data_IF_745989950795
#
_entry.id   IF_745989950795
#
_cell.length_a   1.000
_cell.length_b   1.000
_cell.length_c   1.000
_cell.angle_alpha   90.00
_cell.angle_beta   90.00
_cell.angle_gamma   90.00
#
_symmetry.space_group_name_H-M   'P 1'
#
loop_
_entity.id
_entity.type
_entity.pdbx_description
1 polymer ?
#
# COMPACT_ATOMS: atom_id res chain seq x y z
N UNK A 1 -6.73 -7.26 19.50
CA UNK A 1 -5.53 -7.15 18.45
C UNK A 1 -5.18 -5.59 18.92
N UNK A 2 -3.36 -5.25 19.34
CA UNK A 2 -3.15 -3.82 19.84
C UNK A 2 -2.79 -3.18 18.54
N UNK A 3 -2.81 -3.62 17.42
CA UNK A 3 -2.76 -3.23 16.07
C UNK A 3 -3.85 -2.76 15.47
N UNK A 4 -5.17 -2.74 15.70
CA UNK A 4 -6.45 -2.45 14.87
C UNK A 4 -6.56 -1.51 16.14
N UNK A 5 -6.27 -1.80 17.08
CA UNK A 5 -6.72 -0.63 18.45
C UNK A 5 -6.17 0.66 17.97
N UNK A 6 -4.70 0.57 17.68
CA UNK A 6 -3.93 1.63 17.42
C UNK A 6 -4.30 2.41 16.41
N UNK A 7 -4.68 1.50 15.19
CA UNK A 7 -4.82 1.99 13.93
C UNK A 7 -6.32 2.57 14.26
N UNK A 8 -7.31 2.11 14.98
CA UNK A 8 -8.92 3.01 14.97
C UNK A 8 -8.84 3.85 15.93
N UNK A 9 -8.25 4.23 16.62
CA UNK A 9 -7.95 5.51 17.65
C UNK A 9 -6.98 6.24 16.63
N UNK A 10 -6.41 6.48 15.75
CA UNK A 10 -5.39 6.96 14.77
C UNK A 10 -6.26 7.76 13.55
N UNK A 11 -7.71 6.48 13.12
CA UNK A 11 -8.23 7.00 11.85
C UNK A 11 -9.34 7.82 13.33
N UNK A 12 -9.75 7.64 14.42
CA UNK A 12 -10.34 8.82 15.14
C UNK A 12 -10.01 9.82 15.42
N UNK A 13 -8.83 10.12 15.80
CA UNK A 13 -7.74 11.34 15.69
C UNK A 13 -8.35 12.08 14.58
N UNK A 14 -8.13 11.23 13.26
CA UNK A 14 -8.00 12.09 12.15
C UNK A 14 -9.25 12.38 11.80
N UNK A 15 -10.22 11.90 12.03
CA UNK A 15 -11.44 12.13 11.19
C UNK A 15 -12.15 13.90 12.39
N UNK A 16 -11.67 13.66 13.81
CA UNK A 16 -11.73 13.94 14.56
C UNK A 16 -10.89 15.91 14.37
N UNK A 17 -9.90 15.52 13.97
CA UNK A 17 -9.14 16.92 13.19
C UNK A 17 -10.17 17.49 11.90
N UNK A 18 -10.49 16.77 11.04
CA UNK A 18 -11.06 16.76 9.84
C UNK A 18 -12.72 18.06 10.43
N UNK A 19 -13.45 16.86 11.82
CA UNK A 19 -14.18 17.94 12.07
C UNK A 19 -13.79 19.63 12.26
N UNK A 20 -12.66 19.64 13.54
CA UNK A 20 -12.48 20.89 13.76
C UNK A 20 -12.30 21.84 12.69
N UNK A 21 -10.92 21.40 12.00
CA UNK A 21 -10.69 22.29 10.57
C UNK A 21 -11.80 22.25 9.78
N UNK A 22 -12.97 21.77 9.39
CA UNK A 22 -14.08 21.88 8.81
C UNK A 22 -15.44 23.21 10.10
N UNK A 23 -14.91 22.56 11.00
CA UNK A 23 -15.88 24.29 11.92
C UNK A 23 -15.04 25.29 11.83
N UNK A 24 -13.81 25.43 11.79
CA UNK A 24 -13.04 26.31 11.30
C UNK A 24 -13.22 27.28 10.33
N UNK A 25 -13.04 26.32 9.10
CA UNK A 25 -13.83 26.89 7.60
C UNK A 25 -15.19 27.32 7.56
N UNK A 26 -16.33 26.85 8.34
CA UNK A 26 -17.58 27.27 8.16
C UNK A 26 -17.57 28.66 9.20
N UNK A 27 -16.91 28.59 10.23
CA UNK A 27 -16.85 30.16 10.87
C UNK A 27 -16.34 30.95 10.32
N UNK A 28 -14.99 30.90 8.79
CA UNK A 28 -14.46 32.27 8.66
C UNK A 28 -14.75 32.44 7.15
N UNK A 29 -15.49 31.33 6.38
CA UNK A 29 -16.29 31.73 5.00
C UNK A 29 -17.68 31.53 4.89
N UNK A 30 -18.35 30.83 6.06
CA UNK A 30 -19.54 30.44 6.12
C UNK A 30 -20.10 28.84 5.56
N UNK A 31 -21.90 28.81 5.63
CA UNK A 31 -21.64 27.54 5.15
C UNK A 31 -21.78 27.53 3.72
N UNK A 32 -22.02 28.14 2.97
CA UNK A 32 -21.99 28.74 1.56
C UNK A 32 -20.97 28.41 0.68
N UNK A 33 -19.82 28.77 1.70
CA UNK A 33 -18.34 28.37 1.14
C UNK A 33 -17.50 27.17 1.49
N UNK A 34 -18.46 26.40 1.93
CA UNK A 34 -18.25 25.08 1.94
C UNK A 34 -19.11 24.35 0.92
N UNK A 35 -18.68 23.94 -0.05
CA UNK A 35 -19.62 23.15 -0.87
C UNK A 35 -19.21 21.30 -1.01
N UNK A 36 -18.19 20.93 -0.01
CA UNK A 36 -18.00 20.16 0.02
C UNK A 36 -18.02 19.05 0.70
N UNK A 37 -18.95 17.74 0.35
CA UNK A 37 -18.69 16.22 1.31
C UNK A 37 -17.46 15.98 1.58
N UNK A 38 -17.25 15.50 2.53
CA UNK A 38 -15.63 14.76 2.72
C UNK A 38 -16.84 13.27 2.83
N UNK A 39 -15.72 12.35 2.39
CA UNK A 39 -16.11 11.18 2.70
C UNK A 39 -14.63 10.01 2.73
N UNK A 40 -14.28 9.06 3.81
CA UNK A 40 -13.18 8.37 3.39
C UNK A 40 -14.12 6.78 3.65
N UNK A 41 -13.64 6.32 2.96
CA UNK A 41 -13.68 4.52 2.67
C UNK A 41 -12.61 3.54 2.94
N UNK A 42 -13.22 2.17 3.66
CA UNK A 42 -11.92 1.14 3.92
C UNK A 42 -12.44 -0.10 3.30
N UNK A 43 -11.80 -0.67 2.58
CA UNK A 43 -11.82 -1.73 1.97
C UNK A 43 -10.71 -2.41 1.95
N UNK A 44 -10.84 -3.90 2.88
CA UNK A 44 -9.50 -4.97 3.09
C UNK A 44 -9.94 -6.25 2.23
N UNK A 45 -9.05 -6.97 1.05
CA UNK A 45 -9.39 -7.94 0.28
C UNK A 45 -8.05 -9.15 0.83
N UNK A 46 -7.85 -9.87 1.29
CA UNK A 46 -7.19 -11.30 1.60
C UNK A 46 -6.38 -11.46 0.38
N UNK A 47 -5.60 -11.58 0.28
CA UNK A 47 -4.57 -11.30 -1.17
C UNK A 47 -3.69 -13.23 -0.92
N UNK A 48 -3.51 -13.23 0.58
CA UNK A 48 -2.79 -14.29 0.58
C UNK A 48 -3.42 -15.12 2.45
N UNK A 49 -3.61 -15.80 2.18
CA UNK A 49 -3.92 -16.97 3.40
C UNK A 49 -3.55 -18.49 3.58
N UNK A 50 -2.33 -19.25 4.19
CA UNK A 50 -2.08 -20.00 4.17
C UNK A 50 -2.64 -21.04 5.66
N UNK A 51 -3.59 -20.39 6.63
CA UNK A 51 -3.52 -20.76 7.93
C UNK A 51 -2.87 -20.26 8.94
N UNK A 52 -1.17 -20.70 8.44
CA UNK A 52 -0.23 -19.29 9.16
C UNK A 52 -0.09 -17.47 8.90
N UNK A 53 0.05 -17.27 8.01
CA UNK A 53 0.41 -16.13 7.74
C UNK A 53 -0.96 -15.85 6.74
N UNK A 54 -1.42 -14.69 7.16
CA UNK A 54 -2.40 -14.18 6.17
C UNK A 54 -1.77 -12.49 5.64
N UNK A 55 -1.95 -12.36 4.61
CA UNK A 55 -1.92 -10.91 3.88
C UNK A 55 -2.79 -10.42 3.45
N UNK A 56 -3.13 -8.93 3.39
CA UNK A 56 -3.88 -8.11 2.47
C UNK A 56 -3.26 -6.62 2.29
N UNK A 57 -4.11 -6.16 1.15
CA UNK A 57 -4.41 -4.61 0.73
C UNK A 57 -5.32 -3.96 1.65
N UNK A 58 -5.19 -3.22 2.02
CA UNK A 58 -6.02 -2.59 2.64
C UNK A 58 -6.31 -1.16 1.82
N UNK A 59 -7.40 -0.72 1.39
CA UNK A 59 -7.39 0.07 0.34
C UNK A 59 -8.32 1.26 0.68
N UNK A 60 -7.78 2.23 1.40
CA UNK A 60 -8.23 3.41 1.85
C UNK A 60 -8.89 4.96 0.69
N UNK A 61 -9.69 5.23 0.96
CA UNK A 61 -10.24 6.50 -0.30
C UNK A 61 -10.90 7.92 0.67
N UNK A 62 -10.23 8.54 0.46
CA UNK A 62 -10.59 10.01 1.17
C UNK A 62 -10.91 11.01 0.36
N UNK A 63 -12.06 11.30 0.48
CA UNK A 63 -12.37 12.71 -0.40
C UNK A 63 -12.91 13.84 0.42
N UNK A 64 -12.27 14.82 -0.21
CA UNK A 64 -12.62 16.36 0.80
C UNK A 64 -12.62 17.22 -0.41
N UNK A 65 -13.27 17.06 -1.21
CA UNK A 65 -13.73 18.52 -2.30
C UNK A 65 -12.60 17.97 -3.39
N UNK A 66 -13.16 18.65 -4.25
CA UNK A 66 -12.26 18.77 -6.16
C UNK A 66 -12.73 18.05 -6.58
N UNK A 67 -11.64 17.65 -7.92
CA UNK A 67 -11.94 16.78 -8.74
C UNK A 67 -12.13 15.40 -8.32
N UNK A 68 -11.31 14.77 -7.56
CA UNK A 68 -11.30 13.78 -7.04
C UNK A 68 -10.47 13.60 -5.88
N UNK A 69 -10.60 12.15 -4.92
CA UNK A 69 -10.12 12.06 -3.78
C UNK A 69 -8.68 10.90 -3.91
N UNK A 70 -8.67 10.86 -2.73
CA UNK A 70 -6.95 10.42 -2.93
C UNK A 70 -6.80 8.86 -2.43
N UNK A 71 -6.85 7.40 -2.93
CA UNK A 71 -6.67 6.40 -2.83
C UNK A 71 -4.79 6.30 -2.03
N UNK A 72 -5.38 5.16 -1.27
CA UNK A 72 -4.31 4.75 -0.52
C UNK A 72 -4.72 3.24 -0.12
N UNK A 73 -2.93 2.59 -0.59
CA UNK A 73 -3.20 1.29 -0.23
C UNK A 73 -1.84 1.28 1.18
N UNK A 74 -2.32 0.01 1.70
CA UNK A 74 -1.71 -0.63 2.74
C UNK A 74 -1.10 -1.81 2.84
N UNK A 75 -0.18 -2.41 2.66
CA UNK A 75 -0.03 -4.01 2.33
C UNK A 75 0.06 -4.28 4.09
N UNK A 76 -0.37 -5.18 4.26
CA UNK A 76 0.12 -5.94 5.67
C UNK A 76 -0.14 -7.13 5.92
N UNK A 77 0.59 -7.52 6.44
CA UNK A 77 1.11 -9.07 6.87
C UNK A 77 1.39 -9.29 7.61
N UNK A 78 0.71 -10.26 8.66
CA UNK A 78 0.51 -10.92 10.18
C UNK A 78 0.80 -12.71 9.91
N UNK A 79 2.06 -12.96 11.37
CA UNK A 79 2.02 -14.17 11.66
C UNK A 79 0.97 -14.44 12.29
N UNK A 80 -0.01 -15.05 12.38
CA UNK A 80 -1.25 -15.82 13.59
C UNK A 80 -0.52 -16.18 14.36
N UNK A 81 -0.12 -16.89 14.53
CA UNK A 81 0.54 -17.61 15.39
C UNK A 81 1.47 -17.09 16.41
N UNK A 82 1.94 -15.93 16.30
CA UNK A 82 2.51 -14.54 17.06
C UNK A 82 1.29 -13.48 17.01
N UNK A 83 0.75 -13.14 16.18
CA UNK A 83 0.19 -12.13 16.00
C UNK A 83 0.35 -11.00 15.85
N UNK A 84 2.05 -11.16 15.24
CA UNK A 84 2.76 -9.91 14.81
C UNK A 84 2.59 -9.27 13.38
N UNK A 85 2.33 -8.39 13.02
CA UNK A 85 2.61 -7.26 11.83
C UNK A 85 4.11 -7.89 11.50
N UNK A 86 4.46 -8.42 10.03
CA UNK A 86 5.79 -8.58 9.32
C UNK A 86 6.09 -7.75 8.76
N UNK A 87 7.13 -7.23 8.84
CA UNK A 87 8.09 -6.43 8.10
C UNK A 87 8.74 -7.37 6.52
N UNK A 88 9.49 -5.94 5.29
CA UNK A 88 10.03 -6.94 4.57
C UNK A 88 11.49 -7.63 5.31
N UNK A 89 12.17 -7.37 6.01
CA UNK A 89 13.35 -8.26 7.13
C UNK A 89 13.02 -9.43 7.84
N UNK A 90 11.88 -9.52 8.26
CA UNK A 90 10.81 -10.83 8.69
C UNK A 90 10.35 -11.87 7.83
N UNK A 91 10.53 -11.44 6.42
CA UNK A 91 10.40 -12.16 4.77
C UNK A 91 11.15 -12.74 4.24
N UNK A 92 11.94 -11.88 3.98
CA UNK A 92 13.03 -12.21 3.18
C UNK A 92 14.05 -12.28 4.11
N UNK A 93 15.67 -12.75 3.20
CA UNK A 93 16.64 -12.69 3.71
C UNK A 93 18.06 -12.22 2.93
N UNK A 94 17.07 -11.26 2.11
CA UNK A 94 18.33 -10.65 0.62
C UNK A 94 18.32 -8.87 2.02
N UNK A 95 19.71 -8.67 1.29
CA UNK A 95 19.77 -7.54 1.68
C UNK A 95 19.05 -6.19 0.98
N UNK A 96 18.98 -5.01 1.32
CA UNK A 96 18.17 -3.80 1.05
C UNK A 96 18.95 -3.75 -0.25
N UNK A 97 20.06 -3.66 -0.44
CA UNK A 97 20.80 -3.32 -1.67
C UNK A 97 20.09 -4.60 -2.59
N UNK A 98 20.17 -5.97 -2.42
CA UNK A 98 19.83 -7.15 -3.21
C UNK A 98 18.08 -6.53 -3.30
N UNK A 99 17.60 -6.41 -2.25
CA UNK A 99 15.72 -6.30 -2.59
C UNK A 99 15.33 -5.23 -3.65
N UNK A 100 16.84 -3.82 -3.57
CA UNK A 100 16.24 -2.53 -4.45
C UNK A 100 16.75 -3.14 -6.14
N UNK A 101 17.44 -3.93 -6.09
CA UNK A 101 17.98 -4.44 -7.26
C UNK A 101 16.82 -5.38 -7.87
N UNK A 102 16.25 -6.31 -6.95
CA UNK A 102 15.29 -7.47 -7.40
C UNK A 102 14.11 -6.58 -8.36
N UNK A 103 13.59 -5.46 -7.07
CA UNK A 103 12.40 -5.21 -7.16
C UNK A 103 12.69 -4.25 -8.70
N UNK A 104 14.04 -3.20 -8.26
CA UNK A 104 13.93 -2.06 -9.33
C UNK A 104 13.42 -2.93 -10.93
N UNK A 105 14.61 -4.10 -11.35
CA UNK A 105 14.28 -4.84 -12.43
C UNK A 105 13.05 -5.25 -13.10
N UNK A 106 12.15 -5.38 -11.77
CA UNK A 106 10.67 -5.64 -12.35
C UNK A 106 9.79 -4.62 -12.68
N UNK A 107 10.42 -3.82 -12.02
CA UNK A 107 9.39 -2.29 -12.46
C UNK A 107 10.20 -1.75 -13.86
N UNK A 108 11.78 -1.88 -13.81
CA UNK A 108 11.90 -1.37 -15.52
C UNK A 108 11.27 -2.11 -16.60
N UNK A 109 10.99 -3.13 -16.44
CA UNK A 109 10.35 -3.86 -16.96
C UNK A 109 8.78 -3.74 -17.54
N UNK A 110 8.40 -3.40 -16.55
CA UNK A 110 6.87 -2.72 -16.59
C UNK A 110 6.87 -1.77 -16.69
N UNK A 111 7.67 -0.47 -16.97
CA UNK A 111 7.95 1.15 -17.19
C UNK A 111 8.21 0.98 -18.78
N UNK A 112 9.29 -0.38 -18.95
CA UNK A 112 9.92 -0.37 -20.72
C UNK A 112 8.62 -0.59 -21.21
N UNK A 113 7.27 -1.03 -20.63
CA UNK A 113 6.27 -2.24 -21.31
C UNK A 113 5.30 -1.24 -22.28
N UNK A 114 5.45 0.25 -20.99
CA UNK A 114 4.47 1.61 -21.37
C UNK A 114 4.92 2.71 -21.30
N UNK A 115 6.13 3.30 -21.99
CA UNK A 115 6.89 3.92 -21.13
C UNK A 115 5.88 5.76 -21.44
N UNK A 116 4.97 5.62 -22.30
CA UNK A 116 4.44 6.65 -22.21
C UNK A 116 3.56 6.90 -21.21
N UNK A 117 2.84 6.22 -19.98
CA UNK A 117 2.20 6.27 -19.11
C UNK A 117 3.36 6.97 -18.28
N UNK A 118 4.45 6.68 -17.68
CA UNK A 118 5.23 6.94 -17.14
C UNK A 118 6.06 8.30 -17.25
N UNK A 119 6.03 8.99 -15.75
CA UNK A 119 7.45 9.86 -15.71
C UNK A 119 8.92 9.82 -16.39
N UNK A 120 9.73 10.27 -16.88
CA UNK A 120 10.86 10.22 -17.36
C UNK A 120 11.54 9.96 -16.29
N UNK A 121 11.36 10.37 -14.94
CA UNK A 121 12.52 9.96 -13.89
C UNK A 121 11.97 8.61 -13.02
N UNK A 122 10.73 8.07 -13.34
CA UNK A 122 9.99 7.20 -12.86
C UNK A 122 10.74 5.71 -12.45
N UNK A 123 12.09 5.69 -13.15
CA UNK A 123 12.77 4.43 -13.15
C UNK A 123 13.63 4.97 -12.17
N UNK A 124 14.12 6.07 -12.05
CA UNK A 124 15.29 6.91 -11.06
C UNK A 124 14.37 6.69 -9.36
N UNK A 125 13.27 7.05 -9.53
CA UNK A 125 12.56 7.17 -8.06
C UNK A 125 11.86 6.03 -7.31
N UNK A 126 11.86 4.76 -8.66
CA UNK A 126 11.94 3.20 -8.23
C UNK A 126 13.05 3.27 -6.94
N UNK A 127 14.59 3.46 -7.56
CA UNK A 127 15.70 3.07 -7.22
C UNK A 127 15.80 3.66 -6.25
N UNK A 128 15.74 4.91 -6.01
CA UNK A 128 15.47 5.75 -4.55
C UNK A 128 14.91 5.76 -3.49
N UNK A 129 13.63 4.81 -3.56
CA UNK A 129 12.36 4.85 -2.78
C UNK A 129 12.40 3.28 -2.14
N UNK A 130 12.69 2.58 -2.93
CA UNK A 130 12.73 0.66 -2.79
C UNK A 130 13.77 0.93 -1.58
N UNK A 131 13.49 0.24 -0.07
CA UNK A 131 13.98 -0.10 0.83
C UNK A 131 12.94 -1.23 1.65
N UNK A 132 13.88 -1.44 2.98
CA UNK A 132 13.06 -2.16 3.52
C UNK A 132 11.87 -2.03 4.52
N UNK A 133 11.59 -0.52 3.99
CA UNK A 133 10.43 0.49 5.15
C UNK A 133 9.57 0.33 3.44
N UNK A 134 9.10 -0.40 2.15
CA UNK A 134 8.65 0.01 1.28
C UNK A 134 7.23 -0.86 1.53
N UNK A 135 6.27 -0.69 1.12
CA UNK A 135 4.71 -1.26 0.72
C UNK A 135 4.69 -2.21 0.48
N UNK A 136 4.37 -3.35 0.88
CA UNK A 136 3.88 -4.94 0.07
C UNK A 136 3.12 -5.48 0.76
N UNK A 137 2.82 -6.44 0.04
CA UNK A 137 2.22 -7.56 0.77
C UNK A 137 2.26 -9.08 -0.23
N UNK A 138 1.89 -10.16 0.65
CA UNK A 138 2.15 -11.36 -0.24
C UNK A 138 0.42 -11.76 -1.44
N UNK A 139 1.16 -12.14 -2.52
CA UNK A 139 0.18 -12.96 -3.20
C UNK A 139 0.12 -14.41 -3.16
N UNK A 140 -0.95 -15.61 -4.07
CA UNK A 140 -0.40 -16.75 -4.56
C UNK A 140 0.56 -16.48 -5.14
N UNK A 141 1.19 -15.70 -5.79
CA UNK A 141 1.87 -15.60 -6.86
C UNK A 141 3.25 -15.30 -6.74
N UNK A 142 3.28 -14.21 -5.40
CA UNK A 142 4.84 -13.90 -5.16
C UNK A 142 4.32 -12.63 -4.20
N UNK A 143 5.32 -11.86 -3.76
CA UNK A 143 5.45 -10.68 -2.85
C UNK A 143 4.96 -9.48 -4.09
N UNK A 144 3.86 -8.80 -3.22
CA UNK A 144 3.66 -7.32 -4.68
C UNK A 144 3.89 -6.34 -4.13
N UNK A 145 4.56 -5.19 -4.88
CA UNK A 145 5.28 -3.95 -4.80
C UNK A 145 4.32 -2.87 -5.76
N UNK A 146 3.91 -1.89 -4.85
CA UNK A 146 3.21 -0.67 -5.64
C UNK A 146 3.79 0.52 -5.30
N UNK A 147 3.51 1.36 -5.66
CA UNK A 147 3.53 2.62 -6.19
C UNK A 147 2.04 3.48 -6.04
N UNK A 148 1.75 4.64 -5.03
CA UNK A 148 0.90 5.64 -4.99
C UNK A 148 0.54 6.31 -6.02
N UNK A 149 -0.63 6.36 -6.27
CA UNK A 149 -0.62 7.77 -7.42
C UNK A 149 0.37 8.98 -7.62
N UNK A 150 0.62 9.27 -9.03
CA UNK A 150 1.76 10.16 -9.09
C UNK A 150 3.03 10.10 -8.44
N UNK A 151 3.55 8.81 -7.92
CA UNK A 151 4.59 8.78 -7.74
C UNK A 151 5.25 8.41 -9.18
N UNK A 152 4.57 7.76 -9.65
CA UNK A 152 5.58 6.90 -10.95
C UNK A 152 4.79 7.40 -12.20
N UNK A 153 3.61 8.08 -12.16
CA UNK A 153 2.21 8.12 -13.36
C UNK A 153 1.44 9.07 -13.05
N UNK A 154 0.81 9.29 -13.94
CA UNK A 154 -0.30 10.02 -13.58
C UNK A 154 -1.54 9.33 -12.83
N UNK A 155 -2.60 10.50 -12.18
CA UNK A 155 -3.66 9.79 -11.14
C UNK A 155 -4.10 9.16 -12.07
N UNK A 156 -4.45 9.28 -13.36
CA UNK A 156 -5.55 8.07 -14.10
C UNK A 156 -4.61 6.57 -14.45
N UNK A 157 -3.57 6.44 -14.07
CA UNK A 157 -2.72 5.38 -14.15
C UNK A 157 -3.19 4.56 -13.12
N UNK A 158 -3.44 5.11 -11.49
CA UNK A 158 -3.93 4.21 -11.00
C UNK A 158 -2.40 3.60 -9.65
N UNK A 159 -2.22 2.48 -9.59
CA UNK A 159 -0.80 2.25 -8.68
C UNK A 159 -0.27 1.11 -9.25
N UNK A 160 1.21 1.98 -9.81
CA UNK A 160 2.01 0.87 -10.56
C UNK A 160 1.98 -0.17 -9.46
N UNK A 161 2.34 -1.20 -10.02
CA UNK A 161 2.80 -2.58 -9.54
C UNK A 161 2.98 -3.84 -9.80
N UNK A 162 3.95 -4.12 -9.66
CA UNK A 162 4.91 -5.64 -9.58
C UNK A 162 4.34 -6.98 -9.00
N UNK A 163 4.35 -7.90 -9.23
CA UNK A 163 4.24 -9.42 -8.09
C UNK A 163 5.36 -10.04 -8.54
N UNK A 164 6.34 -9.96 -7.45
CA UNK A 164 7.85 -10.84 -7.99
C UNK A 164 7.59 -12.03 -7.28
N UNK A 165 8.01 -13.01 -8.12
CA UNK A 165 7.90 -14.67 -7.56
C UNK A 165 8.71 -14.61 -6.25
N UNK A 166 8.89 -15.82 -5.48
CA UNK A 166 8.78 -16.47 -3.95
C UNK A 166 10.21 -16.16 -4.40
N UNK A 167 10.50 -17.36 -5.38
CA UNK A 167 11.65 -17.84 -5.47
C UNK A 167 13.10 -16.22 -6.13
N UNK A 168 12.79 -15.71 -6.42
CA UNK A 168 13.72 -14.43 -6.39
C UNK A 168 14.15 -14.18 -5.12
N UNK A 169 13.59 -14.14 -4.32
CA UNK A 169 13.13 -14.22 -3.05
C UNK A 169 14.67 -15.31 -1.93
N UNK A 170 15.42 -14.76 -1.32
CA UNK A 170 16.15 -15.66 -0.03
C UNK A 170 15.01 -15.42 1.08
N UNK A 171 13.85 -16.24 1.15
CA UNK A 171 12.81 -16.64 2.05
C UNK A 171 12.88 -16.86 3.59
N UNK A 172 12.97 -16.51 4.28
CA UNK A 172 12.80 -16.27 5.79
C UNK A 172 11.59 -17.44 6.35
N UNK A 173 10.64 -17.16 6.01
CA UNK A 173 9.28 -18.00 5.76
C UNK A 173 9.16 -19.09 5.15
N UNK A 174 8.53 -20.11 5.41
CA UNK A 174 7.85 -21.06 4.39
C UNK A 174 6.30 -20.87 4.18
N UNK A 175 6.14 -20.50 3.13
CA UNK A 175 4.82 -20.35 2.56
C UNK A 175 3.84 -21.68 2.45
N UNK A 176 2.99 -22.01 2.63
CA UNK A 176 2.49 -22.86 1.42
C UNK A 176 1.50 -22.62 0.41
N UNK A 177 1.70 -23.62 -0.75
CA UNK A 177 0.90 -22.88 -1.70
C UNK A 177 -0.88 -23.41 -1.31
N UNK A 178 -1.31 -22.50 -1.92
CA UNK A 178 -3.10 -21.82 -1.42
C UNK A 178 -4.21 -22.96 -1.55
N UNK A 179 -3.71 -24.56 -2.38
CA UNK A 179 -4.63 -25.46 -1.85
C UNK A 179 -5.34 -25.62 -1.03
N UNK A 180 -6.06 -25.16 0.02
CA UNK A 180 -7.27 -25.00 0.86
C UNK A 180 -8.48 -24.97 -0.07
N UNK A 181 -9.21 -25.97 0.31
CA UNK A 181 -10.41 -26.39 -0.39
C UNK A 181 -10.66 -26.01 1.11
N UNK A 182 -11.91 -24.85 0.87
CA UNK A 182 -13.02 -24.28 1.54
C UNK A 182 -14.36 -25.53 1.95
#
# INVERSE_FOLDING_TARGET
NRYLEEEQNKNIEYENGNVEWMEEMIEEYGEDGISHSSYSSTLSEIAYFDGRYVSFCQQEYDYQGGAHGMPLWIGLTFDLETGERLSLPDVIANSEEELNSIVTEYFAEYINGNPEEFWEDALDIVRDEICFESDFYLTEDGIKFYFHPYALSSYAAGFPEVTIPYDEFEMKISLQSGEQEL
#
